data_IF_584522977621
#
_entry.id   IF_584522977621
#
_cell.length_a   1.000
_cell.length_b   1.000
_cell.length_c   1.000
_cell.angle_alpha   90.00
_cell.angle_beta   90.00
_cell.angle_gamma   90.00
#
_symmetry.space_group_name_H-M   'P 1'
#
loop_
_entity.id
_entity.type
_entity.pdbx_description
1 polymer ?
#
# COMPACT_ATOMS: atom_id res chain seq x y z
N UNK A 1 -17.51 -3.38 19.08
CA UNK A 1 -16.80 -5.14 18.59
C UNK A 1 -16.15 -4.76 17.14
N UNK A 2 -16.69 -4.11 16.22
CA UNK A 2 -16.43 -3.72 15.00
C UNK A 2 -15.04 -3.00 14.50
N UNK A 3 -14.37 -2.03 15.07
CA UNK A 3 -13.27 -1.73 14.93
C UNK A 3 -12.32 -2.04 14.86
N UNK A 4 -12.19 -3.28 15.22
CA UNK A 4 -10.77 -3.86 15.34
C UNK A 4 -11.02 -4.84 13.58
N UNK A 5 -12.01 -5.50 13.10
CA UNK A 5 -12.36 -6.08 12.04
C UNK A 5 -12.28 -4.40 10.77
N UNK A 6 -13.00 -4.09 11.35
CA UNK A 6 -12.93 -2.62 10.47
C UNK A 6 -11.08 -2.16 9.91
N UNK A 7 -10.75 -2.36 10.95
CA UNK A 7 -9.13 -1.61 10.73
C UNK A 7 -8.32 -3.06 9.56
N UNK A 8 -8.74 -4.22 10.65
CA UNK A 8 -7.83 -5.27 9.37
C UNK A 8 -8.41 -4.92 7.82
N UNK A 9 -9.89 -4.79 7.70
CA UNK A 9 -10.20 -4.79 6.60
C UNK A 9 -9.94 -3.48 5.74
N UNK A 10 -9.72 -2.18 6.54
CA UNK A 10 -9.17 -1.16 5.78
C UNK A 10 -7.74 -1.27 5.51
N UNK A 11 -6.72 -2.33 5.93
CA UNK A 11 -5.13 -2.24 5.49
C UNK A 11 -5.46 -3.12 4.64
N UNK A 12 -5.86 -4.13 4.43
CA UNK A 12 -6.06 -4.89 2.87
C UNK A 12 -6.59 -4.52 2.13
N UNK A 13 -8.01 -3.62 2.07
CA UNK A 13 -8.29 -2.61 0.77
C UNK A 13 -7.44 -1.43 0.72
N UNK A 14 -6.18 -1.14 1.17
CA UNK A 14 -5.53 0.16 0.96
C UNK A 14 -4.58 -0.72 0.73
N UNK A 15 -3.58 -1.71 0.86
CA UNK A 15 -2.71 -2.30 0.43
C UNK A 15 -3.09 -3.12 -1.63
N UNK A 16 -4.64 -3.10 -1.47
CA UNK A 16 -4.90 -4.09 -2.68
C UNK A 16 -4.54 -2.65 -3.29
N UNK A 17 -5.39 -1.98 -3.31
CA UNK A 17 -5.79 -0.53 -4.10
C UNK A 17 -4.43 0.18 -4.38
N UNK A 18 -3.48 0.29 -3.18
CA UNK A 18 -2.18 0.76 -3.58
C UNK A 18 -1.10 0.51 -4.15
N UNK A 19 -1.08 -0.86 -4.43
CA UNK A 19 -0.10 -1.72 -5.91
C UNK A 19 -0.69 -1.98 -6.79
N UNK A 20 -2.19 -1.79 -7.30
CA UNK A 20 -2.54 -1.81 -8.06
C UNK A 20 -2.37 -1.15 -9.77
N UNK A 21 -1.43 -2.17 -10.46
CA UNK A 21 -0.55 -1.00 -11.37
C UNK A 21 -1.51 -0.85 -12.76
N UNK A 22 -1.95 -1.93 -12.87
CA UNK A 22 -2.67 -2.61 -14.07
C UNK A 22 -4.36 -1.49 -14.25
N UNK A 23 -4.86 -1.33 -13.16
CA UNK A 23 -5.79 -0.36 -12.96
C UNK A 23 -5.17 1.07 -13.59
N UNK A 24 -4.27 1.38 -13.07
CA UNK A 24 -3.52 2.61 -13.07
C UNK A 24 -3.08 2.77 -14.32
N UNK A 25 -2.56 2.05 -15.23
CA UNK A 25 -2.38 1.85 -16.45
C UNK A 25 -3.56 2.24 -17.38
N UNK A 26 -4.22 1.79 -16.67
CA UNK A 26 -5.80 1.77 -17.45
C UNK A 26 -6.47 2.49 -17.64
N UNK A 27 -6.85 3.26 -16.56
CA UNK A 27 -7.63 4.23 -16.18
C UNK A 27 -6.59 5.81 -15.96
N UNK A 28 -5.54 5.84 -15.32
CA UNK A 28 -4.89 6.96 -15.10
C UNK A 28 -4.06 7.23 -16.19
N UNK A 29 -4.17 8.56 -17.43
CA UNK A 29 -3.76 9.06 -18.54
C UNK A 29 -2.41 9.28 -17.86
N UNK A 30 -1.72 10.05 -19.41
CA UNK A 30 -0.20 10.88 -19.12
C UNK A 30 -0.55 12.09 -18.41
N UNK A 31 0.25 12.10 -17.49
CA UNK A 31 0.16 13.87 -16.43
C UNK A 31 1.26 13.94 -15.73
N UNK A 32 0.92 14.92 -14.21
CA UNK A 32 1.88 14.93 -12.96
C UNK A 32 0.74 14.13 -12.05
N UNK A 33 -0.47 13.68 -12.15
CA UNK A 33 -0.97 12.79 -11.38
C UNK A 33 -0.91 11.71 -11.55
N UNK A 34 0.16 10.80 -11.68
CA UNK A 34 0.09 9.02 -11.44
C UNK A 34 0.41 8.71 -10.35
N UNK A 35 -0.40 7.53 -10.25
CA UNK A 35 0.24 7.16 -8.71
C UNK A 35 2.12 6.29 -8.92
N UNK A 36 2.03 5.87 -7.60
CA UNK A 36 3.45 5.62 -7.62
C UNK A 36 3.98 4.37 -8.07
N UNK A 37 3.11 3.53 -8.73
CA UNK A 37 2.68 2.53 -9.13
C UNK A 37 3.32 2.53 -10.78
N UNK A 38 2.95 3.54 -11.54
CA UNK A 38 3.20 3.90 -12.48
C UNK A 38 4.16 4.81 -12.51
N UNK A 39 4.82 5.46 -11.66
CA UNK A 39 5.80 6.52 -11.92
C UNK A 39 7.40 5.31 -11.56
N UNK A 40 6.90 4.50 -10.30
CA UNK A 40 7.66 3.19 -10.38
C UNK A 40 8.20 2.54 -11.83
N UNK A 41 7.67 2.01 -12.05
CA UNK A 41 7.48 1.24 -13.49
C UNK A 41 8.14 2.10 -15.10
N UNK A 42 7.78 3.19 -14.95
CA UNK A 42 8.71 4.04 -15.64
C UNK A 42 10.08 4.38 -15.34
N UNK A 43 10.66 4.45 -15.10
CA UNK A 43 11.53 4.13 -14.24
C UNK A 43 12.80 2.71 -14.82
N UNK A 44 11.80 1.86 -15.61
CA UNK A 44 12.43 0.98 -16.17
C UNK A 44 12.51 1.00 -17.95
N UNK A 45 13.86 1.91 -18.59
CA UNK A 45 13.68 1.81 -19.67
C UNK A 45 13.83 0.61 -20.75
N UNK A 46 13.13 1.05 -22.19
CA UNK A 46 12.80 0.06 -22.89
C UNK A 46 13.93 -1.21 -23.02
N UNK A 47 14.98 -1.02 -22.49
CA UNK A 47 16.31 -1.87 -22.89
C UNK A 47 16.70 -2.21 -21.29
N UNK A 48 15.69 -2.37 -20.68
CA UNK A 48 15.99 -3.24 -19.71
C UNK A 48 17.40 -2.36 -18.11
N UNK A 49 17.72 -1.26 -18.71
CA UNK A 49 18.35 -0.49 -17.63
C UNK A 49 17.39 0.51 -16.57
N UNK A 50 17.68 0.25 -15.26
CA UNK A 50 17.12 0.86 -14.47
C UNK A 50 16.74 0.59 -13.06
N UNK A 51 17.03 -1.22 -13.02
CA UNK A 51 16.49 -1.70 -11.80
C UNK A 51 16.80 -1.61 -10.53
N UNK A 52 18.16 -0.92 -10.48
CA UNK A 52 18.63 -0.46 -9.32
C UNK A 52 17.25 1.11 -8.64
N UNK A 53 16.93 1.76 -9.94
CA UNK A 53 16.15 2.91 -9.63
C UNK A 53 14.99 2.27 -8.81
N UNK A 54 14.57 1.17 -9.90
CA UNK A 54 12.96 0.53 -9.43
C UNK A 54 13.19 -0.20 -7.74
N UNK A 55 14.20 -0.91 -7.40
CA UNK A 55 14.04 -1.31 -6.30
C UNK A 55 14.41 -0.61 -5.41
N UNK A 56 14.89 0.93 -5.56
CA UNK A 56 15.24 2.28 -4.47
C UNK A 56 13.74 2.52 -4.87
N UNK A 57 12.92 3.25 -5.65
CA UNK A 57 12.04 3.51 -5.40
C UNK A 57 10.47 2.46 -5.32
N UNK A 58 11.09 1.20 -5.17
CA UNK A 58 9.98 0.28 -4.70
C UNK A 58 9.88 -0.05 -3.17
N UNK A 59 11.01 0.46 -2.51
CA UNK A 59 11.49 0.63 -0.94
C UNK A 59 11.00 1.57 -0.59
N UNK A 60 11.26 2.40 -1.35
CA UNK A 60 10.34 4.20 -0.63
C UNK A 60 9.01 4.04 -0.48
N UNK A 61 8.37 3.19 -1.66
CA UNK A 61 6.78 2.70 -2.32
C UNK A 61 6.47 2.05 -0.29
N UNK A 62 7.18 1.38 -0.65
CA UNK A 62 6.63 0.42 0.58
C UNK A 62 6.10 1.41 2.10
N UNK A 63 7.12 2.52 2.46
CA UNK A 63 6.79 3.38 3.29
C UNK A 63 5.49 4.10 3.85
N UNK A 64 4.96 4.08 2.84
CA UNK A 64 3.29 4.42 2.95
C UNK A 64 2.08 3.72 3.51
N UNK A 65 2.24 2.29 2.99
CA UNK A 65 1.94 1.49 3.20
C UNK A 65 2.19 0.85 4.69
N UNK A 66 3.55 0.33 4.95
CA UNK A 66 4.35 0.65 6.37
C UNK A 66 3.42 1.85 7.83
N UNK A 67 3.61 2.61 7.21
CA UNK A 67 2.82 3.92 8.33
C UNK A 67 1.30 4.18 8.11
N UNK A 68 0.89 3.36 7.29
CA UNK A 68 -0.64 2.72 7.23
C UNK A 68 -1.04 1.94 8.25
N UNK A 69 -0.09 1.04 7.97
CA UNK A 69 0.02 -0.50 8.83
C UNK A 69 0.11 -0.02 10.73
N UNK A 70 0.84 0.83 10.60
CA UNK A 70 1.35 0.81 11.79
C UNK A 70 0.77 2.15 12.88
N UNK A 71 -0.25 3.33 11.87
CA UNK A 71 -1.46 3.52 11.92
C UNK A 71 -2.33 2.93 13.10
N UNK A 72 -3.30 2.06 11.91
CA UNK A 72 -3.95 1.00 11.89
C UNK A 72 -3.69 -0.08 13.57
N UNK A 73 -2.97 -0.33 13.50
CA UNK A 73 -1.93 -1.11 14.41
C UNK A 73 -2.89 -1.56 15.72
N UNK A 74 -2.95 -0.22 16.27
CA UNK A 74 -3.38 -0.10 17.29
C UNK A 74 -4.43 0.15 17.78
N UNK A 75 -5.21 -0.01 16.81
CA UNK A 75 -7.04 -0.50 16.65
C UNK A 75 -7.21 -2.29 16.99
N UNK A 76 -6.18 -2.64 16.19
CA UNK A 76 -5.79 -4.09 16.22
C UNK A 76 -5.10 -4.92 17.43
N UNK A 77 -4.07 -4.08 17.58
CA UNK A 77 -3.91 -4.59 19.46
C UNK A 77 -5.10 -4.50 20.84
N UNK A 78 -6.12 -3.49 20.63
CA UNK A 78 -7.08 -2.56 21.27
C UNK A 78 -8.33 -3.85 21.10
N UNK A 79 -8.80 -4.64 19.67
CA UNK A 79 -9.63 -5.41 19.26
C UNK A 79 -8.94 -6.64 20.01
N UNK A 80 -7.99 -7.78 19.96
CA UNK A 80 -7.47 -8.25 20.96
C UNK A 80 -7.68 -8.32 22.06
N UNK A 81 -7.09 -7.26 22.60
CA UNK A 81 -6.99 -7.71 24.51
C UNK A 81 -8.60 -7.52 24.75
N UNK A 82 -9.57 -6.49 23.81
CA UNK A 82 -10.87 -6.83 24.80
C UNK A 82 -11.99 -7.73 24.19
N UNK A 83 -11.31 -9.01 23.59
CA UNK A 83 -11.83 -10.21 23.04
C UNK A 83 -11.59 -11.00 24.31
N UNK A 84 -10.11 -11.08 24.35
CA UNK A 84 -9.44 -11.79 25.38
C UNK A 84 -9.98 -11.48 26.76
N UNK A 85 -10.55 -10.62 27.49
CA UNK A 85 -11.30 -10.49 28.86
C UNK A 85 -12.43 -10.80 28.83
N UNK A 86 -13.25 -11.39 27.54
CA UNK A 86 -14.32 -11.87 28.03
C UNK A 86 -14.58 -13.54 27.66
N UNK A 87 -13.74 -14.12 27.62
CA UNK A 87 -13.20 -15.39 27.83
C UNK A 87 -13.21 -16.15 29.24
#
# INVERSE_FOLDING_TARGET
MSAPALASFAIFQFLWVWNDLLVALVFVGPGDKQPVTIAVSNLLNQQGTGWELVTAAGLFSVLVPLAVFLFLQRYFVRGLTSGAVKG
#
